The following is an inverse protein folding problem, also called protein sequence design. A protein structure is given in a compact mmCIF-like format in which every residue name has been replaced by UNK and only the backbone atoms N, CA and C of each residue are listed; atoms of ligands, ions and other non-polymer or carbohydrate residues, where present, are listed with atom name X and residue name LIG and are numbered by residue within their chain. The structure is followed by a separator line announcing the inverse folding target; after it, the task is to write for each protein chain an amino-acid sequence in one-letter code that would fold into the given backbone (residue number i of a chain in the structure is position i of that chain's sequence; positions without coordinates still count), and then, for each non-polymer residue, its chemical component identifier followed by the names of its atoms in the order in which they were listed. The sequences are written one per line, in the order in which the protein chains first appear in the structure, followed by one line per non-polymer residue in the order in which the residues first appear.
data_IF_592530562813
#
_entry.id   IF_592530562813
#
_cell.length_a   1.000
_cell.length_b   1.000
_cell.length_c   1.000
_cell.angle_alpha   90.00
_cell.angle_beta   90.00
_cell.angle_gamma   90.00
#
_symmetry.space_group_name_H-M   'P 1'
#
loop_
_entity.id
_entity.type
_entity.pdbx_description
1 polymer ?
#
# COMPACT_ATOMS: atom_id res chain seq x y z
N UNK A 1 -9.19 -22.47 29.16
CA UNK A 1 -8.32 -21.69 28.39
C UNK A 1 -8.52 -21.31 26.74
N UNK A 2 -8.66 -20.81 26.21
CA UNK A 2 -8.50 -20.55 25.00
C UNK A 2 -7.27 -19.86 24.92
N UNK A 3 -5.53 -21.33 24.60
CA UNK A 3 -4.36 -20.48 24.77
C UNK A 3 -4.50 -19.83 23.13
N UNK A 4 -4.32 -18.51 23.52
CA UNK A 4 -3.78 -17.59 21.82
C UNK A 4 -2.18 -18.06 21.77
N UNK A 5 -2.17 -19.64 20.97
CA UNK A 5 -0.50 -19.86 20.97
C UNK A 5 0.21 -19.07 19.17
N UNK A 6 -0.09 -18.24 18.54
CA UNK A 6 0.29 -17.92 17.45
C UNK A 6 -0.10 -16.68 17.14
N UNK A 7 0.98 -15.45 16.95
CA UNK A 7 0.97 -14.06 17.12
C UNK A 7 1.51 -13.50 16.27
N UNK A 8 1.17 -12.60 15.60
CA UNK A 8 1.63 -11.37 14.82
C UNK A 8 2.47 -10.13 15.22
N UNK A 9 3.83 -10.07 15.74
CA UNK A 9 4.13 -8.99 16.09
C UNK A 9 4.07 -7.73 15.26
N UNK A 10 3.95 -6.40 15.62
CA UNK A 10 4.21 -4.95 14.74
C UNK A 10 4.77 -3.94 15.73
N UNK A 11 5.37 -3.25 15.23
CA UNK A 11 5.81 -2.07 15.83
C UNK A 11 4.68 -0.98 15.32
N UNK A 12 5.20 0.30 15.90
CA UNK A 12 3.86 1.10 16.03
C UNK A 12 4.15 1.46 14.50
N UNK A 13 5.01 1.78 14.47
CA UNK A 13 5.09 2.50 12.72
C UNK A 13 4.21 1.29 11.50
N UNK A 14 3.62 0.72 12.30
CA UNK A 14 3.11 -0.20 11.05
C UNK A 14 1.42 -0.17 11.35
N UNK A 15 0.64 0.38 12.53
CA UNK A 15 -0.38 0.92 13.52
C UNK A 15 -1.45 1.31 12.34
N UNK A 16 -1.25 2.47 11.39
CA UNK A 16 -1.75 2.70 10.58
C UNK A 16 -2.21 1.79 8.91
N UNK A 17 -1.39 1.04 8.85
CA UNK A 17 -0.83 0.21 7.90
C UNK A 17 -2.35 -1.41 8.24
N UNK A 18 -2.03 -1.47 9.68
CA UNK A 18 -3.04 -2.61 10.48
C UNK A 18 -4.02 -2.45 10.57
N UNK A 19 -4.70 -1.16 10.68
CA UNK A 19 -6.11 -0.55 10.62
C UNK A 19 -6.51 -0.33 8.90
N UNK A 20 -6.23 -0.90 8.34
CA UNK A 20 -6.66 -1.03 6.81
C UNK A 20 -6.11 -2.63 6.56
N UNK A 21 -5.23 -3.70 7.07
CA UNK A 21 -4.85 -4.66 6.71
C UNK A 21 -6.23 -5.87 6.93
N UNK A 22 -5.81 -6.86 6.47
CA UNK A 22 -6.70 -8.61 6.49
C UNK A 22 -5.97 -9.13 7.03
N UNK A 23 -6.39 -9.64 8.63
CA UNK A 23 -5.76 -10.82 9.44
C UNK A 23 -6.49 -12.13 9.15
N UNK A 24 -6.04 -13.51 8.98
CA UNK A 24 -6.55 -14.68 8.94
C UNK A 24 -5.35 -15.75 9.30
N UNK A 25 -6.05 -16.71 9.65
CA UNK A 25 -5.82 -17.92 9.66
C UNK A 25 -5.96 -18.71 7.82
N UNK A 26 -4.58 -19.27 7.92
CA UNK A 26 -4.76 -19.78 6.58
C UNK A 26 -5.16 -21.03 7.00
N UNK A 27 -6.25 -21.97 6.29
CA UNK A 27 -6.71 -22.97 6.19
C UNK A 27 -6.30 -24.08 5.51
N UNK A 28 -5.21 -24.44 5.47
CA UNK A 28 -4.24 -25.46 4.90
C UNK A 28 -4.99 -26.77 4.99
N UNK A 29 -5.59 -27.25 5.67
CA UNK A 29 -6.42 -28.69 6.01
C UNK A 29 -7.70 -28.69 5.36
N UNK A 30 -8.08 -27.30 5.21
CA UNK A 30 -9.45 -27.42 4.05
C UNK A 30 -9.09 -27.50 2.86
N UNK A 31 -7.88 -28.08 2.04
CA UNK A 31 -7.50 -28.61 0.96
C UNK A 31 -7.18 -30.10 0.96
N UNK A 32 -6.71 -30.49 2.40
CA UNK A 32 -6.02 -32.30 2.28
C UNK A 32 -7.45 -32.81 2.47
N UNK A 33 -7.19 -34.17 1.68
CA UNK A 33 -8.69 -35.25 1.79
C UNK A 33 -8.95 -35.68 3.03
N UNK A 34 -7.78 -35.83 4.04
CA UNK A 34 -7.71 -36.05 5.52
C UNK A 34 -8.39 -34.80 6.72
N UNK A 35 -8.22 -33.46 5.91
CA UNK A 35 -8.49 -32.31 6.49
C UNK A 35 -7.78 -32.03 7.95
N UNK A 36 -8.61 -31.95 8.85
CA UNK A 36 -7.62 -31.72 9.80
C UNK A 36 -6.77 -32.67 10.90
N UNK A 37 -7.11 -33.53 10.35
CA UNK A 37 -6.23 -34.77 11.30
C UNK A 37 -5.11 -35.62 10.18
N UNK A 38 -5.70 -34.85 9.10
CA UNK A 38 -3.80 -34.85 8.22
C UNK A 38 -3.18 -33.89 8.58
N UNK A 39 -3.58 -32.75 8.31
CA UNK A 39 -3.07 -31.57 8.79
C UNK A 39 -1.94 -31.70 10.49
N UNK A 40 -2.83 -31.75 11.40
CA UNK A 40 -2.33 -32.03 12.93
C UNK A 40 -1.11 -32.80 13.05
N UNK A 41 -1.46 -34.50 12.03
CA UNK A 41 -0.44 -35.41 12.40
C UNK A 41 0.65 -35.20 11.36
N UNK A 42 0.49 -34.50 10.36
CA UNK A 42 1.94 -34.22 9.64
C UNK A 42 2.14 -33.24 9.23
N UNK A 43 1.69 -32.00 9.48
CA UNK A 43 2.32 -30.76 9.33
C UNK A 43 2.51 -30.24 10.46
N UNK A 44 1.22 -29.67 11.37
CA UNK A 44 1.28 -29.04 12.56
C UNK A 44 -0.04 -29.28 12.93
N UNK A 45 0.08 -28.52 14.58
CA UNK A 45 -0.96 -28.30 15.41
C UNK A 45 -1.55 -27.48 15.64
N UNK A 46 -0.81 -26.55 14.88
CA UNK A 46 -1.43 -25.11 14.55
C UNK A 46 -1.07 -24.67 13.08
N UNK A 47 -2.25 -23.83 12.99
CA UNK A 47 -2.71 -22.99 11.67
C UNK A 47 -1.70 -22.34 11.56
N UNK A 48 -1.33 -21.54 10.17
CA UNK A 48 -0.26 -19.97 10.35
C UNK A 48 -1.99 -19.24 10.37
N UNK A 49 -0.97 -17.99 10.73
CA UNK A 49 -1.60 -16.68 10.97
C UNK A 49 -0.94 -15.72 9.67
N UNK A 50 -1.89 -15.27 8.69
CA UNK A 50 -0.99 -13.81 7.94
C UNK A 50 -1.58 -12.79 8.13
N UNK A 51 -0.86 -11.88 7.90
CA UNK A 51 -1.62 -10.40 7.83
C UNK A 51 -1.10 -10.16 6.42
N UNK A 52 -2.19 -9.17 6.21
CA UNK A 52 -1.94 -8.72 4.44
C UNK A 52 -2.04 -6.97 4.74
N UNK A 53 -0.90 -6.29 4.30
CA UNK A 53 -0.52 -4.62 4.61
C UNK A 53 -1.13 -3.98 3.34
N UNK A 54 -2.12 -3.08 3.50
CA UNK A 54 -2.19 -2.42 2.18
C UNK A 54 -1.38 -1.10 2.78
N UNK A 55 -0.45 -0.91 2.31
CA UNK A 55 0.55 0.34 1.97
C UNK A 55 0.14 1.13 1.26
N UNK A 56 -0.78 2.53 1.21
CA UNK A 56 -0.87 3.32 0.72
C UNK A 56 0.30 4.25 0.63
N UNK A 57 1.18 4.29 -0.54
CA UNK A 57 2.43 5.06 -0.29
C UNK A 57 1.66 6.64 -0.85
N UNK A 58 1.32 7.51 -0.18
CA UNK A 58 1.19 8.83 -0.82
C UNK A 58 2.26 9.38 -1.39
N UNK A 59 2.72 8.90 -2.94
CA UNK A 59 3.82 9.78 -3.43
C UNK A 59 2.94 10.99 -3.84
N UNK A 60 3.70 12.56 -3.63
CA UNK A 60 3.35 13.46 -3.75
C UNK A 60 3.89 13.57 -5.14
N UNK A 61 2.63 13.57 -6.31
CA UNK A 61 2.83 13.77 -7.98
C UNK A 61 2.16 12.68 -8.29
N UNK A 62 2.04 11.47 -7.60
CA UNK A 62 1.20 10.13 -7.88
C UNK A 62 -0.71 10.66 -7.71
N UNK A 63 -0.85 11.19 -9.21
CA UNK A 63 -2.13 11.39 -9.40
C UNK A 63 -2.88 10.27 -9.64
N UNK A 64 -2.86 9.44 -10.46
CA UNK A 64 -3.05 8.15 -10.67
C UNK A 64 -3.89 7.35 -9.19
N UNK A 65 -2.28 7.45 -8.56
CA UNK A 65 -2.81 6.26 -7.36
C UNK A 65 -1.97 5.17 -7.53
N UNK A 66 -1.44 5.41 -8.59
CA UNK A 66 -0.81 3.10 -8.84
C UNK A 66 -0.26 3.01 -8.67
N UNK A 67 0.87 4.18 -7.42
CA UNK A 67 2.45 3.58 -6.93
C UNK A 67 3.43 4.20 -7.25
N UNK A 68 3.22 4.71 -8.69
CA UNK A 68 4.55 5.22 -9.52
C UNK A 68 4.64 6.40 -10.04
N UNK A 69 5.24 7.38 -9.57
CA UNK A 69 5.54 8.29 -10.36
C UNK A 69 6.14 8.57 -11.81
N UNK A 70 5.36 8.36 -12.95
CA UNK A 70 5.66 8.73 -13.97
C UNK A 70 4.86 9.34 -15.16
N UNK A 71 5.57 9.23 -16.54
CA UNK A 71 4.40 10.34 -17.42
C UNK A 71 3.16 10.48 -17.06
N UNK A 72 2.25 9.46 -16.72
CA UNK A 72 1.00 9.74 -16.78
C UNK A 72 0.20 10.46 -15.55
N UNK A 73 0.95 10.20 -14.46
CA UNK A 73 1.34 11.46 -13.89
C UNK A 73 1.53 12.98 -14.14
N UNK A 74 2.47 13.24 -14.75
CA UNK A 74 2.23 14.95 -15.78
C UNK A 74 1.35 14.94 -16.73
N UNK A 75 0.57 14.27 -16.99
CA UNK A 75 -0.25 14.22 -18.00
C UNK A 75 -2.02 14.73 -17.50
N UNK A 76 -1.30 14.21 -15.69
CA UNK A 76 -2.97 14.40 -15.12
C UNK A 76 -2.82 15.88 -14.69
N UNK A 77 -1.83 16.32 -14.29
CA UNK A 77 -0.89 17.53 -13.54
C UNK A 77 -1.28 18.34 -14.73
N UNK A 78 -1.09 18.04 -15.67
CA UNK A 78 -1.10 19.28 -16.73
C UNK A 78 -2.57 19.29 -17.07
N UNK A 79 -3.71 18.53 -17.49
CA UNK A 79 -4.93 18.73 -17.42
C UNK A 79 -5.54 19.18 -16.34
N UNK A 80 -5.16 19.09 -15.34
CA UNK A 80 -5.61 19.81 -13.67
C UNK A 80 -5.44 21.03 -14.25
N UNK A 81 -3.79 21.87 -14.36
CA UNK A 81 -3.43 22.86 -14.73
C UNK A 81 -4.41 24.02 -15.90
N UNK A 82 -4.40 23.02 -17.17
CA UNK A 82 -5.82 23.53 -17.89
C UNK A 82 -7.02 23.80 -17.17
N UNK A 83 -7.53 23.25 -16.72
CA UNK A 83 -8.66 23.02 -15.76
C UNK A 83 -9.16 24.06 -14.95
N UNK A 84 -8.05 24.53 -14.38
CA UNK A 84 -7.90 25.42 -12.83
C UNK A 84 -8.44 24.73 -11.81
N UNK A 85 -7.82 23.32 -11.78
CA UNK A 85 -8.55 22.01 -10.77
C UNK A 85 -6.93 22.26 -9.47
N UNK A 86 -7.50 21.94 -8.43
CA UNK A 86 -6.67 21.87 -7.40
C UNK A 86 -6.46 20.32 -6.74
N UNK A 87 -5.64 20.00 -6.48
CA UNK A 87 -5.32 19.00 -5.49
C UNK A 87 -4.01 19.34 -4.56
N UNK A 88 -3.74 18.73 -3.50
CA UNK A 88 -2.97 18.94 -2.39
C UNK A 88 -1.71 17.75 -3.20
N UNK A 89 -1.90 16.64 -3.89
CA UNK A 89 -0.82 15.50 -4.47
C UNK A 89 -0.64 16.19 -5.50
N UNK A 90 -0.96 17.42 -6.29
CA UNK A 90 -0.57 17.90 -7.20
C UNK A 90 0.08 19.47 -7.26
N UNK A 91 0.18 20.05 -6.20
CA UNK A 91 0.73 21.28 -5.48
C UNK A 91 2.01 20.77 -5.10
N UNK A 92 3.49 20.40 -5.73
CA UNK A 92 4.61 19.77 -5.28
C UNK A 92 5.43 20.77 -4.56
N UNK A 93 5.37 21.85 -4.96
CA UNK A 93 5.81 23.33 -4.05
C UNK A 93 5.26 23.79 -3.14
N UNK A 94 3.78 23.34 -2.79
CA UNK A 94 2.97 24.33 -1.69
C UNK A 94 2.78 25.37 -1.51
N UNK A 95 2.56 25.85 -2.80
CA UNK A 95 2.48 27.54 -2.92
C UNK A 95 0.62 27.72 -3.06
N UNK A 96 -0.02 26.85 -2.92
CA UNK A 96 -1.42 26.63 -3.20
C UNK A 96 -2.15 26.74 -4.49
N UNK A 97 -0.89 26.14 -5.21
CA UNK A 97 -1.86 26.71 -6.83
C UNK A 97 -1.23 25.09 -8.00
N UNK A 98 -1.83 24.51 -8.56
CA UNK A 98 -1.39 23.80 -9.34
C UNK A 98 -1.53 24.28 -10.70
N UNK A 99 0.34 24.29 -11.04
CA UNK A 99 0.53 25.02 -12.26
C UNK A 99 1.86 24.42 -13.13
N UNK A 100 2.36 25.54 -13.83
CA UNK A 100 3.54 24.75 -14.77
C UNK A 100 4.73 23.80 -13.89
N UNK A 101 4.97 24.97 -12.39
CA UNK A 101 6.04 24.95 -11.94
C UNK A 101 5.92 23.34 -10.86
N UNK A 102 4.80 22.81 -10.83
CA UNK A 102 4.50 21.34 -10.32
C UNK A 102 4.37 20.92 -11.50
N UNK A 103 4.09 20.80 -12.17
CA UNK A 103 4.68 19.58 -13.60
C UNK A 103 6.74 19.70 -13.98
N UNK A 104 6.85 20.85 -13.78
CA UNK A 104 8.65 20.73 -13.47
C UNK A 104 8.89 19.91 -12.74
N UNK A 105 8.77 20.38 -11.17
CA UNK A 105 8.93 19.60 -10.26
C UNK A 105 8.88 17.99 -10.23
N UNK A 106 7.47 17.39 -10.88
CA UNK A 106 7.54 15.82 -11.14
C UNK A 106 8.17 15.37 -12.31
N UNK A 107 8.99 16.36 -13.44
CA UNK A 107 9.42 15.84 -14.43
C UNK A 107 11.04 15.30 -14.05
N UNK A 108 11.39 16.26 -13.13
CA UNK A 108 12.16 16.28 -12.40
C UNK A 108 12.68 15.37 -11.59
N UNK A 109 12.03 14.94 -10.57
CA UNK A 109 12.11 13.74 -9.75
C UNK A 109 12.05 12.42 -10.79
N UNK A 110 11.06 12.76 -11.60
CA UNK A 110 11.18 11.43 -12.64
C UNK A 110 12.71 11.12 -12.97
N UNK A 111 13.05 11.95 -13.50
CA UNK A 111 14.35 12.25 -14.47
C UNK A 111 15.37 11.79 -13.02
N UNK A 112 15.26 12.16 -12.51
CA UNK A 112 16.28 12.04 -10.61
C UNK A 112 16.17 11.54 -9.87
N UNK A 113 15.58 9.77 -10.24
CA UNK A 113 15.47 8.90 -9.18
C UNK A 113 16.11 8.64 -7.99
N UNK A 114 15.46 9.22 -6.74
CA UNK A 114 16.64 8.65 -5.61
C UNK A 114 17.77 7.34 -5.60
N UNK A 115 18.68 6.91 -5.54
CA UNK A 115 18.90 5.74 -5.46
C UNK A 115 18.45 4.74 -4.08
#
# INVERSE_FOLDING_TARGET
WPSHLDHILITNELFDELDNSDVQTIKIDEYLDGGWNEYDQNISDHRPVAVKFNFNFNINGDINGDGILNIQDIILIITMVLAHDYSTEADLNEDGTVDILDVVLVAFIILNPEP
#
